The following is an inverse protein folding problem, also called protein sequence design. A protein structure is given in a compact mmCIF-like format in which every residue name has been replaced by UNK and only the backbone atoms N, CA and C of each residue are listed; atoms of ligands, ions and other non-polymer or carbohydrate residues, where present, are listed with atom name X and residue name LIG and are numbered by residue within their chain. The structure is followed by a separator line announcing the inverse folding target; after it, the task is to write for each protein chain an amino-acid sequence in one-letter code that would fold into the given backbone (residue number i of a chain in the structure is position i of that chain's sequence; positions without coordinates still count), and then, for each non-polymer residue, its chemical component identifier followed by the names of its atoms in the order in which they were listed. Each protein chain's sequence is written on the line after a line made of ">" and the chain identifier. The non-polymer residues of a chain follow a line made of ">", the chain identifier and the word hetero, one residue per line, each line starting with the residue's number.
data_IF_366264002785
#
_entry.id   IF_366264002785
#
_cell.length_a   1.000
_cell.length_b   1.000
_cell.length_c   1.000
_cell.angle_alpha   90.00
_cell.angle_beta   90.00
_cell.angle_gamma   90.00
#
_symmetry.space_group_name_H-M   'P 1'
#
loop_
_entity.id
_entity.type
_entity.pdbx_description
1 polymer ?
#
# COMPACT_ATOMS: atom_id res chain seq x y z
N UNK A 1 5.04 1.06 3.07
CA UNK A 1 4.90 1.42 2.15
C UNK A 1 4.78 3.19 1.91
N UNK A 2 4.46 3.94 0.68
CA UNK A 2 4.68 5.28 0.24
C UNK A 2 3.79 5.46 -1.09
N UNK A 3 2.81 6.41 -0.78
CA UNK A 3 1.69 7.20 -1.35
C UNK A 3 0.70 7.41 -0.59
N UNK A 4 -0.39 7.18 -1.37
CA UNK A 4 -1.80 7.52 -0.72
C UNK A 4 -2.10 6.87 0.41
N UNK A 5 -1.92 5.12 -0.04
CA UNK A 5 -2.15 4.24 1.58
C UNK A 5 -1.05 4.58 2.59
N UNK A 6 0.31 5.28 2.38
CA UNK A 6 0.72 5.53 3.24
C UNK A 6 -0.12 6.64 4.35
N UNK A 7 -0.64 8.17 3.13
CA UNK A 7 -1.08 9.25 4.00
C UNK A 7 -2.56 8.66 5.05
N UNK A 8 -3.31 7.41 4.41
CA UNK A 8 -4.50 6.49 4.80
C UNK A 8 -4.42 5.72 6.30
N UNK A 9 -3.14 5.06 5.98
CA UNK A 9 -2.56 4.07 7.05
C UNK A 9 -2.14 4.80 8.48
N UNK A 10 -1.40 6.62 8.11
CA UNK A 10 -0.92 7.37 9.08
C UNK A 10 -2.54 8.06 9.53
N UNK A 11 -3.61 8.32 8.52
CA UNK A 11 -4.67 8.75 9.26
C UNK A 11 -5.69 8.22 9.93
N UNK A 12 -5.49 6.79 9.51
CA UNK A 12 -6.72 5.63 9.82
C UNK A 12 -6.16 4.61 10.77
N UNK A 13 -4.98 4.80 11.01
CA UNK A 13 -4.46 3.46 12.19
C UNK A 13 -4.86 3.92 13.48
N UNK A 14 -5.31 2.89 14.31
CA UNK A 14 -5.41 3.45 15.98
C UNK A 14 -4.21 2.46 16.48
N UNK A 15 -3.14 3.50 16.52
CA UNK A 15 -1.69 2.89 17.40
C UNK A 15 -2.14 2.69 18.91
N UNK A 16 -1.82 1.51 19.34
CA UNK A 16 -1.80 1.14 20.65
C UNK A 16 -0.58 0.99 21.40
N UNK A 17 0.68 1.21 20.32
CA UNK A 17 1.64 1.03 21.30
C UNK A 17 2.26 1.96 19.92
N UNK A 18 3.92 2.53 20.97
CA UNK A 18 4.88 2.89 19.48
C UNK A 18 5.43 1.97 19.27
N UNK A 19 6.15 2.76 18.38
CA UNK A 19 6.65 1.74 16.98
C UNK A 19 5.81 0.74 16.33
N UNK A 20 4.72 0.72 16.06
CA UNK A 20 3.29 -0.11 15.12
C UNK A 20 3.68 0.31 14.30
N UNK A 21 4.20 1.53 13.88
CA UNK A 21 4.11 1.69 12.37
C UNK A 21 5.08 2.20 11.61
N UNK A 22 5.77 1.40 10.33
CA UNK A 22 7.39 1.69 9.91
C UNK A 22 6.91 2.38 8.33
N UNK A 23 7.57 3.37 8.21
CA UNK A 23 7.10 3.87 6.88
C UNK A 23 8.31 4.87 6.81
N UNK A 24 8.63 5.21 5.06
CA UNK A 24 9.92 6.14 4.65
C UNK A 24 9.02 7.53 4.98
N UNK A 25 9.33 8.23 6.04
CA UNK A 25 8.31 9.54 6.30
C UNK A 25 9.05 10.69 5.96
N UNK A 26 10.14 10.18 5.87
CA UNK A 26 11.55 11.28 5.66
C UNK A 26 11.66 11.50 3.95
N UNK A 27 12.25 10.66 3.51
CA UNK A 27 12.74 10.08 1.99
C UNK A 27 11.46 9.96 1.20
N UNK A 28 10.78 9.13 1.62
CA UNK A 28 9.33 8.56 1.13
C UNK A 28 9.72 7.71 0.02
N UNK A 29 10.59 6.92 0.18
CA UNK A 29 10.95 5.89 -0.12
C UNK A 29 9.85 4.86 -1.17
N UNK A 30 9.51 4.78 -2.30
CA UNK A 30 9.13 3.58 -2.88
C UNK A 30 9.44 2.46 -2.50
N UNK A 31 9.26 1.25 -2.19
CA UNK A 31 9.51 0.37 -2.51
C UNK A 31 10.15 -0.35 -0.95
N UNK A 32 10.26 0.31 0.11
CA UNK A 32 10.72 0.44 1.19
C UNK A 32 10.01 -0.53 2.08
N UNK A 33 8.42 -1.00 2.06
CA UNK A 33 7.45 -1.24 2.94
C UNK A 33 7.73 -3.05 3.15
N UNK A 34 7.79 -3.67 1.62
CA UNK A 34 8.14 -5.38 1.63
C UNK A 34 9.47 -5.80 2.13
N UNK A 35 10.46 -4.76 2.28
CA UNK A 35 11.79 -5.10 2.93
C UNK A 35 11.31 -5.42 4.21
N UNK A 36 10.83 -3.74 4.76
CA UNK A 36 11.15 -3.54 6.28
C UNK A 36 9.51 -4.46 6.64
N UNK A 37 8.93 -5.22 5.73
CA UNK A 37 7.99 -6.06 6.57
C UNK A 37 8.80 -7.32 6.78
N UNK A 38 9.59 -7.44 6.15
CA UNK A 38 10.59 -8.72 6.29
C UNK A 38 11.39 -9.08 7.54
N UNK A 39 11.80 -7.52 7.24
CA UNK A 39 12.92 -7.55 8.82
C UNK A 39 12.02 -7.33 10.10
N UNK A 40 11.01 -6.57 9.59
CA UNK A 40 9.97 -6.92 11.57
C UNK A 40 9.96 -7.75 11.73
N UNK A 41 9.28 -8.78 10.63
CA UNK A 41 8.68 -9.92 11.25
C UNK A 41 9.83 -11.18 11.18
N UNK A 42 11.29 -10.71 11.34
CA UNK A 42 12.04 -11.38 11.36
C UNK A 42 12.52 -11.05 12.92
N UNK A 43 12.53 -9.98 12.87
CA UNK A 43 12.70 -9.08 14.71
C UNK A 43 11.77 -9.73 15.47
N UNK A 44 10.72 -9.67 15.24
CA UNK A 44 9.20 -9.81 16.25
C UNK A 44 8.49 -11.48 15.38
N UNK A 45 9.06 -12.54 15.84
CA UNK A 45 8.33 -13.36 14.73
C UNK A 45 7.26 -14.05 15.57
N UNK A 46 6.70 -13.54 16.93
CA UNK A 46 5.17 -13.97 17.50
C UNK A 46 4.40 -12.93 16.58
N UNK A 47 4.42 -11.18 16.04
CA UNK A 47 3.83 -10.40 15.96
C UNK A 47 3.10 -10.69 14.58
N UNK A 48 1.96 -9.96 14.18
CA UNK A 48 1.50 -10.40 12.75
C UNK A 48 2.32 -8.94 12.01
N UNK A 49 2.51 -9.13 11.13
CA UNK A 49 3.11 -8.34 10.46
C UNK A 49 2.50 -7.68 9.08
N UNK A 50 1.89 -6.50 8.76
CA UNK A 50 1.07 -5.74 7.87
C UNK A 50 1.97 -5.13 7.02
N UNK A 51 2.33 -5.07 5.47
CA UNK A 51 2.09 -3.94 4.72
C UNK A 51 1.41 -3.80 4.08
N UNK A 52 1.42 -2.53 4.29
CA UNK A 52 0.75 -1.96 3.23
C UNK A 52 0.84 -1.16 1.86
N UNK A 53 0.97 -1.78 0.84
CA UNK A 53 1.42 -1.20 -0.27
C UNK A 53 0.62 -0.47 -1.50
N UNK A 54 0.99 0.73 -2.62
CA UNK A 54 0.19 0.64 -3.62
C UNK A 54 0.98 -0.33 -4.76
N UNK A 55 -0.09 -0.34 -5.99
CA UNK A 55 0.57 -1.00 -6.66
C UNK A 55 2.10 -0.57 -7.44
N UNK A 56 2.08 0.91 -7.61
CA UNK A 56 3.19 1.20 -7.83
C UNK A 56 4.69 1.10 -6.86
N UNK A 57 4.38 0.91 -5.78
CA UNK A 57 5.49 0.85 -4.52
C UNK A 57 5.76 -0.54 -4.95
N UNK A 58 4.85 -1.26 -4.52
CA UNK A 58 5.11 -2.99 -4.64
C UNK A 58 6.08 -3.75 -5.51
N UNK A 59 6.02 -2.91 -6.74
CA UNK A 59 6.50 -3.48 -7.97
C UNK A 59 7.87 -2.94 -7.75
N UNK A 60 8.51 -2.05 -6.85
CA UNK A 60 9.90 -1.57 -6.53
C UNK A 60 10.52 -2.97 -6.20
N UNK A 61 10.23 -3.82 -5.24
CA UNK A 61 11.10 -4.63 -4.50
C UNK A 61 10.23 -5.88 -4.17
N UNK A 62 8.83 -6.28 -5.38
CA UNK A 62 7.88 -7.46 -5.32
C UNK A 62 8.72 -8.88 -5.35
N UNK A 63 9.75 -8.42 -6.06
CA UNK A 63 10.98 -9.72 -6.44
C UNK A 63 10.67 -10.98 -4.44
N UNK A 64 11.15 -9.71 -3.66
CA UNK A 64 11.81 -10.23 -2.19
C UNK A 64 10.15 -11.08 -1.72
N UNK A 65 9.21 -11.59 -2.49
CA UNK A 65 8.24 -11.95 -2.02
C UNK A 65 9.31 -13.80 -2.23
N UNK A 66 10.36 -14.04 -3.21
CA UNK A 66 10.46 -15.20 -3.01
C UNK A 66 11.67 -14.98 -1.99
N UNK A 67 11.96 -14.00 -1.29
CA UNK A 67 12.61 -14.52 0.06
C UNK A 67 11.75 -14.57 1.04
N UNK A 68 10.84 -14.26 1.20
CA UNK A 68 9.20 -14.46 2.47
C UNK A 68 9.35 -15.93 1.94
N UNK A 69 8.89 -16.62 0.77
CA UNK A 69 8.30 -17.71 0.82
C UNK A 69 9.34 -18.91 0.88
N UNK A 70 10.82 -18.24 0.37
CA UNK A 70 11.82 -19.34 0.46
C UNK A 70 12.68 -19.60 2.19
N UNK A 71 12.22 -18.42 2.68
CA UNK A 71 12.85 -18.11 4.45
C UNK A 71 11.41 -18.37 4.98
N UNK A 72 10.29 -19.14 5.05
CA UNK A 72 8.85 -19.38 5.95
C UNK A 72 8.83 -17.96 6.65
N UNK A 73 8.85 -16.41 6.17
CA UNK A 73 8.42 -15.65 6.57
C UNK A 73 6.94 -15.26 6.82
N UNK A 74 6.27 -15.37 7.06
CA UNK A 74 4.91 -14.88 6.73
C UNK A 74 4.40 -13.89 7.47
N UNK A 75 4.16 -12.78 6.14
CA UNK A 75 4.54 -11.49 6.01
C UNK A 75 2.40 -11.38 5.34
N UNK A 76 1.25 -10.79 5.51
CA UNK A 76 0.75 -10.16 4.77
C UNK A 76 0.63 -8.96 4.17
N UNK A 77 1.03 -8.79 2.91
CA UNK A 77 0.88 -7.99 1.75
C UNK A 77 -0.09 -7.34 1.30
N UNK A 78 -0.96 -6.26 1.25
CA UNK A 78 -1.86 -5.65 1.05
C UNK A 78 -1.90 -4.60 0.20
N UNK A 79 -2.01 -4.44 -1.20
CA UNK A 79 -1.52 -4.25 -2.55
C UNK A 79 -3.26 -3.52 -2.82
N UNK A 80 -3.30 -2.12 -2.32
CA UNK A 80 -3.88 -0.84 -2.60
C UNK A 80 -3.80 -0.56 -3.89
N UNK A 81 -4.95 -1.02 -5.30
CA UNK A 81 -4.54 -1.53 -6.56
C UNK A 81 -5.07 -0.40 -6.96
N UNK A 82 -5.01 1.28 -7.54
CA UNK A 82 -5.61 1.63 -8.23
C UNK A 82 -5.25 2.06 -10.04
N UNK A 83 -4.11 1.17 -10.01
CA UNK A 83 -3.76 1.27 -11.40
C UNK A 83 -3.09 2.14 -11.91
N UNK A 84 -2.74 3.00 -10.99
CA UNK A 84 -2.11 4.69 -11.45
C UNK A 84 -0.78 4.81 -10.03
N UNK A 85 -0.17 5.83 -10.41
CA UNK A 85 0.75 6.60 -8.74
C UNK A 85 -0.47 7.22 -8.41
N UNK A 86 -0.88 6.63 -7.67
CA UNK A 86 -2.03 7.53 -6.73
C UNK A 86 -2.11 9.52 -6.44
N UNK A 87 -0.67 9.29 -5.37
CA UNK A 87 -0.41 10.77 -5.44
C UNK A 87 0.15 11.44 -6.58
N UNK A 88 0.63 10.94 -6.81
CA UNK A 88 1.28 12.00 -8.55
C UNK A 88 -0.19 12.27 -9.23
N UNK A 89 -0.78 10.97 -9.49
CA UNK A 89 -2.18 11.75 -10.02
C UNK A 89 -2.91 12.42 -8.93
N UNK A 90 -3.06 12.40 -8.16
CA UNK A 90 -3.71 13.41 -7.47
C UNK A 90 -3.28 14.74 -7.24
N UNK A 91 -2.34 15.26 -7.21
CA UNK A 91 -1.67 16.67 -7.46
C UNK A 91 -1.63 16.77 -8.83
N UNK A 92 -1.45 15.95 -9.78
CA UNK A 92 -1.76 16.25 -11.27
C UNK A 92 -3.42 16.98 -11.42
N UNK A 93 -4.22 16.00 -10.79
CA UNK A 93 -5.47 16.50 -10.77
C UNK A 93 -5.99 17.89 -10.25
N UNK A 94 -5.50 17.77 -8.72
CA UNK A 94 -5.63 19.53 -7.99
C UNK A 94 -4.78 20.29 -8.43
N UNK A 95 -3.73 20.21 -8.40
CA UNK A 95 -2.75 21.82 -8.95
C UNK A 95 -1.96 21.58 -10.19
N UNK A 96 -2.23 20.98 -11.31
CA UNK A 96 -2.04 20.76 -12.56
C UNK A 96 -2.66 20.92 -13.43
N UNK A 97 -3.95 21.31 -13.39
CA UNK A 97 -5.51 20.96 -13.91
C UNK A 97 -5.37 19.88 -14.63
N UNK A 98 -5.35 18.73 -13.97
CA UNK A 98 -5.77 17.25 -14.53
C UNK A 98 -5.05 17.11 -15.86
N UNK A 99 -3.75 17.53 -15.94
CA UNK A 99 -2.80 17.29 -17.14
C UNK A 99 -1.80 15.83 -16.42
N UNK A 100 -2.51 14.70 -16.92
CA UNK A 100 -1.76 13.43 -16.37
C UNK A 100 -0.48 13.46 -17.61
N UNK A 101 0.38 12.53 -16.24
CA UNK A 101 1.61 12.42 -17.07
C UNK A 101 2.25 11.20 -16.43
N UNK A 102 2.78 9.95 -16.89
CA UNK A 102 3.33 8.80 -16.79
C UNK A 102 2.92 8.39 -15.31
N UNK A 103 1.77 8.67 -15.21
CA UNK A 103 0.79 7.59 -13.67
C UNK A 103 -0.07 6.75 -13.84
N UNK A 104 -0.49 6.41 -15.04
CA UNK A 104 -1.32 5.08 -15.36
C UNK A 104 0.10 4.21 -14.93
N UNK A 105 -0.41 2.95 -14.85
CA UNK A 105 0.62 1.56 -14.18
C UNK A 105 -0.68 0.81 -15.09
N UNK A 106 -0.74 0.51 -16.38
CA UNK A 106 -1.98 -0.17 -16.58
C UNK A 106 -1.30 -1.05 -17.57
N UNK A 107 -0.36 -2.18 -17.42
CA UNK A 107 1.00 -3.13 -18.27
C UNK A 107 0.53 -4.36 -17.76
N UNK A 108 -0.92 -4.56 -17.20
CA UNK A 108 -1.75 -5.68 -16.88
C UNK A 108 -1.00 -6.95 -16.06
N UNK A 109 0.03 -6.75 -15.24
CA UNK A 109 0.19 -7.03 -14.14
C UNK A 109 -0.48 -7.48 -12.97
N UNK A 110 -0.78 -9.41 -13.14
CA UNK A 110 -1.68 -9.90 -11.94
C UNK A 110 -0.67 -10.49 -10.85
N UNK A 111 -0.94 -9.77 -10.16
CA UNK A 111 0.03 -9.59 -8.47
C UNK A 111 -0.54 -11.18 -7.89
N UNK A 112 -2.00 -11.74 -7.89
CA UNK A 112 -1.93 -13.01 -7.51
C UNK A 112 -1.21 -13.62 -8.25
N UNK A 113 -1.21 -14.10 -8.98
CA UNK A 113 -0.31 -14.62 -10.11
C UNK A 113 1.59 -14.90 -10.39
N UNK A 114 1.44 -13.43 -9.79
CA UNK A 114 3.00 -13.08 -9.46
C UNK A 114 3.16 -13.79 -8.21
N UNK A 115 2.34 -13.89 -7.04
CA UNK A 115 2.72 -13.89 -5.66
C UNK A 115 2.53 -15.95 -5.70
N UNK A 116 1.70 -16.33 -6.39
CA UNK A 116 1.60 -17.83 -6.36
C UNK A 116 2.94 -18.30 -7.08
N UNK A 117 3.30 -17.99 -8.28
CA UNK A 117 4.79 -18.07 -8.71
C UNK A 117 6.28 -18.31 -8.03
N UNK A 118 6.47 -16.82 -7.02
CA UNK A 118 6.93 -16.62 -5.92
C UNK A 118 6.51 -17.60 -5.04
N UNK A 119 5.50 -18.42 -4.91
CA UNK A 119 5.76 -19.46 -3.53
C UNK A 119 4.83 -18.82 -2.69
N UNK A 120 3.95 -17.38 -2.72
CA UNK A 120 3.19 -17.23 -1.78
C UNK A 120 2.10 -17.31 -2.03
N UNK A 121 0.72 -17.27 -1.05
CA UNK A 121 -0.43 -17.46 -1.08
C UNK A 121 -1.17 -16.06 -1.85
N UNK A 122 -2.02 -16.42 -2.59
CA UNK A 122 -2.70 -14.71 -3.35
C UNK A 122 -4.08 -14.79 -3.43
N UNK A 123 -4.66 -13.77 -2.75
CA UNK A 123 -6.19 -13.48 -2.89
C UNK A 123 -6.47 -12.50 -4.00
N UNK A 124 -7.32 -11.89 -4.27
CA UNK A 124 -8.02 -10.95 -5.13
C UNK A 124 -9.06 -10.27 -4.31
N UNK A 125 -9.36 -8.86 -3.74
CA UNK A 125 -10.36 -8.31 -3.36
C UNK A 125 -10.66 -7.24 -4.19
N UNK A 126 -12.18 -7.51 -4.53
CA UNK A 126 -12.67 -6.22 -5.37
C UNK A 126 -13.81 -5.42 -4.42
N UNK A 127 -14.32 -5.97 -3.22
CA UNK A 127 -15.47 -5.65 -2.38
C UNK A 127 -14.51 -5.59 -0.92
N UNK A 128 -15.12 -4.81 0.03
CA UNK A 128 -15.10 -4.98 1.25
C UNK A 128 -15.26 -6.46 1.97
N UNK A 129 -16.18 -7.26 1.35
CA UNK A 129 -16.64 -8.78 1.93
C UNK A 129 -15.65 -9.49 1.85
N UNK A 130 -15.31 -8.99 0.53
CA UNK A 130 -13.39 -10.29 -0.39
C UNK A 130 -12.29 -9.95 0.71
N UNK A 131 -12.45 -8.22 0.80
CA UNK A 131 -10.98 -8.09 1.41
C UNK A 131 -11.25 -8.92 3.06
N UNK A 132 -12.38 -8.58 3.50
CA UNK A 132 -12.74 -9.28 4.89
C UNK A 132 -12.42 -10.46 4.97
N UNK A 133 -12.92 -11.34 3.98
CA UNK A 133 -12.56 -13.03 4.03
C UNK A 133 -10.96 -13.26 3.65
N UNK A 134 -10.43 -12.84 2.46
CA UNK A 134 -8.82 -12.89 2.41
C UNK A 134 -8.06 -12.41 3.79
N UNK A 135 -8.56 -11.46 4.42
CA UNK A 135 -7.49 -10.95 5.50
C UNK A 135 -8.21 -11.63 6.76
N UNK A 136 -8.90 -12.39 7.07
CA UNK A 136 -9.37 -13.32 7.76
C UNK A 136 -9.05 -14.80 7.77
N UNK A 137 -9.15 -15.10 6.69
CA UNK A 137 -8.06 -16.35 6.13
C UNK A 137 -6.85 -16.00 5.96
N UNK A 138 -5.84 -15.21 5.88
CA UNK A 138 -4.69 -14.61 5.57
C UNK A 138 -3.81 -14.93 7.12
N UNK A 139 -4.59 -14.02 8.57
CA UNK A 139 -4.49 -14.16 9.57
C UNK A 139 -4.21 -15.57 10.00
N UNK A 140 -4.61 -16.49 9.70
CA UNK A 140 -4.52 -17.97 10.13
C UNK A 140 -3.69 -18.55 9.09
N UNK A 141 -3.00 -17.87 8.24
CA UNK A 141 -1.47 -18.87 7.55
C UNK A 141 -0.51 -18.06 8.52
N UNK A 142 0.59 -19.53 8.01
CA UNK A 142 1.76 -19.45 8.14
C UNK A 142 2.46 -19.15 7.37
N UNK A 143 2.07 -18.53 6.00
CA UNK A 143 3.01 -17.96 4.74
C UNK A 143 2.84 -16.85 4.40
N UNK A 144 3.53 -16.75 3.66
CA UNK A 144 3.44 -15.32 2.96
C UNK A 144 1.62 -15.09 2.19
N UNK A 145 1.42 -14.13 2.22
CA UNK A 145 -0.05 -13.97 1.99
C UNK A 145 -0.23 -12.48 1.00
N UNK A 146 -0.67 -12.53 -0.53
CA UNK A 146 -0.44 -11.14 -0.86
C UNK A 146 -2.12 -11.17 -1.34
N UNK A 147 -2.74 -9.51 -0.91
CA UNK A 147 -3.86 -9.39 -0.72
C UNK A 147 -3.93 -7.98 -1.84
N UNK A 148 -4.10 -8.68 -3.53
CA UNK A 148 -4.71 -7.73 -4.45
C UNK A 148 -6.12 -6.50 -4.45
N UNK A 149 -5.78 -5.57 -3.61
CA UNK A 149 -7.23 -5.11 -3.17
C UNK A 149 -7.52 -3.78 -4.70
N UNK A 150 -8.37 -4.34 -5.34
CA UNK A 150 -8.87 -3.25 -6.51
C UNK A 150 -9.66 -2.21 -6.00
N UNK A 151 -9.38 -0.43 -6.41
CA UNK A 151 -9.63 0.41 -5.87
C UNK A 151 -10.03 1.25 -7.18
N UNK A 152 -10.66 2.42 -6.90
CA UNK A 152 -10.89 3.11 -7.84
C UNK A 152 -9.74 4.34 -7.93
N UNK A 153 -8.91 4.78 -9.84
CA UNK A 153 -7.64 4.93 -9.71
C UNK A 153 -8.23 6.63 -9.42
N UNK A 154 -9.31 7.51 -9.01
CA UNK A 154 -9.38 8.57 -8.66
C UNK A 154 -10.02 9.22 -7.32
N UNK A 155 -9.68 8.08 -6.26
CA UNK A 155 -9.80 8.12 -5.06
C UNK A 155 -8.40 9.08 -4.55
N UNK A 156 -8.83 10.15 -3.54
CA UNK A 156 -8.01 11.11 -3.55
C UNK A 156 -8.15 11.28 -2.03
N UNK A 157 -6.98 11.77 -1.18
CA UNK A 157 -6.50 11.47 0.23
C UNK A 157 -7.08 13.01 0.82
N UNK A 158 -7.80 13.09 1.67
CA UNK A 158 -8.13 14.44 2.37
C UNK A 158 -8.04 14.58 3.86
N UNK A 159 -7.51 15.16 4.53
CA UNK A 159 -7.34 17.07 3.84
C UNK A 159 -5.99 16.63 3.19
N UNK A 160 -5.33 17.95 2.39
CA UNK A 160 -4.50 18.68 1.86
C UNK A 160 -4.38 19.29 2.25
N UNK A 161 -3.17 19.72 1.98
CA UNK A 161 -2.35 21.15 2.16
C UNK A 161 -1.48 21.43 0.31
N UNK A 162 -1.60 22.74 -0.04
CA UNK A 162 -1.03 23.08 -1.39
C UNK A 162 0.18 23.14 -0.92
N UNK A 163 1.42 23.15 -2.25
CA UNK A 163 2.91 23.41 -2.08
C UNK A 163 3.19 24.28 -1.83
N UNK A 164 3.71 24.42 -0.69
CA UNK A 164 4.30 26.10 0.49
C UNK A 164 3.49 26.66 1.06
N UNK A 165 1.91 26.22 0.90
CA UNK A 165 1.55 26.90 2.04
C UNK A 165 1.13 26.17 3.50
N UNK A 166 0.25 27.51 4.66
CA UNK A 166 0.88 26.70 5.83
C UNK A 166 -0.29 25.58 6.05
N UNK A 167 -0.07 24.51 7.24
CA UNK A 167 -1.33 23.82 7.51
C UNK A 167 -2.57 24.34 7.73
N UNK A 168 -2.51 25.76 8.48
CA UNK A 168 -3.79 26.03 8.72
C UNK A 168 -4.59 26.20 7.42
N UNK A 169 -4.29 26.05 6.59
CA UNK A 169 -4.91 25.88 4.98
C UNK A 169 -5.04 24.86 4.59
N UNK A 170 -5.20 23.65 5.06
CA UNK A 170 -5.61 22.38 5.13
C UNK A 170 -6.89 22.74 4.27
N UNK A 171 -7.20 21.69 3.48
CA UNK A 171 -8.94 21.43 2.76
C UNK A 171 -9.15 20.15 2.17
N UNK A 172 -10.23 20.41 2.47
CA UNK A 172 -11.33 18.77 2.34
C UNK A 172 -11.84 18.90 1.03
N UNK A 173 -12.41 17.67 0.32
CA UNK A 173 -13.01 17.59 -0.77
C UNK A 173 -14.20 18.42 -0.91
N UNK A 174 -14.80 19.15 0.06
CA UNK A 174 -15.90 19.83 -0.25
C UNK A 174 -15.51 21.32 -0.27
N UNK A 175 -14.26 21.75 0.05
CA UNK A 175 -13.55 23.25 -0.55
C UNK A 175 -13.61 23.34 -2.31
N UNK A 176 -13.15 22.22 -2.82
CA UNK A 176 -12.71 21.74 -4.38
C UNK A 176 -14.05 22.19 -5.35
N UNK A 177 -14.97 23.16 -4.73
CA UNK A 177 -16.10 23.49 -6.01
C UNK A 177 -15.90 24.35 -7.07
#
# INVERSE_FOLDING_TARGET
>A
EVGQHQMWSAQFYKYKSPRQFLTSGGLGTMGYGLGASLGAKCAFPEKTVINIAGDGGFRMNMNELATASRNNIPIIEIIINNSVLGMVRQWQTLFYGKRYSNTVLDDGVDFVKLAEALGCVGYRAETKEEFSKALSTALTLNKPVVIDCRIGKDENVYPMVAPGEAISKAFDASDMK
#
